data_IF_127374850781
#
_entry.id   IF_127374850781
#
_cell.length_a   1.000
_cell.length_b   1.000
_cell.length_c   1.000
_cell.angle_alpha   90.00
_cell.angle_beta   90.00
_cell.angle_gamma   90.00
#
_symmetry.space_group_name_H-M   'P 1'
#
loop_
_entity.id
_entity.type
_entity.pdbx_description
1 polymer ?
#
# COMPACT_ATOMS: atom_id res chain seq x y z
N UNK A 1 -21.29 27.60 1.62
CA UNK A 1 -20.65 26.35 2.08
C UNK A 1 -19.71 25.86 0.93
N UNK A 2 -19.06 25.86 -0.07
CA UNK A 2 -18.28 27.07 -0.23
C UNK A 2 -16.81 26.56 0.33
N UNK A 3 -15.97 25.84 -0.60
CA UNK A 3 -14.53 25.42 -0.51
C UNK A 3 -13.68 25.10 0.80
N UNK A 4 -13.50 23.81 0.75
CA UNK A 4 -12.68 23.32 0.94
C UNK A 4 -12.32 21.73 0.78
N UNK A 5 -12.00 21.12 -0.48
CA UNK A 5 -10.63 21.16 -0.20
C UNK A 5 -9.84 21.17 -1.71
N UNK A 6 -9.61 21.73 -2.27
CA UNK A 6 -9.02 22.39 -3.40
C UNK A 6 -7.44 21.98 -2.43
N UNK A 7 -6.61 21.23 -3.26
CA UNK A 7 -5.45 21.58 -3.11
C UNK A 7 -4.39 20.24 -2.34
N UNK A 8 -4.75 18.91 -2.38
CA UNK A 8 -3.31 18.58 -2.80
C UNK A 8 -2.34 19.44 -3.01
N UNK A 9 -1.25 20.27 -3.02
CA UNK A 9 -0.26 20.79 -3.56
C UNK A 9 0.03 19.01 -4.68
N UNK A 10 0.36 19.33 -5.71
CA UNK A 10 0.76 18.71 -6.87
C UNK A 10 2.31 18.47 -6.25
N UNK A 11 3.18 19.31 -5.52
CA UNK A 11 4.06 19.40 -5.26
C UNK A 11 4.83 18.38 -3.82
N UNK A 12 3.79 17.60 -3.66
CA UNK A 12 3.94 16.58 -2.06
C UNK A 12 3.28 15.35 -3.20
N UNK A 13 2.37 15.14 -4.46
CA UNK A 13 2.57 13.93 -4.96
C UNK A 13 3.56 13.08 -5.38
N UNK A 14 4.26 11.88 -4.92
CA UNK A 14 5.33 11.36 -5.58
C UNK A 14 4.25 10.27 -7.07
N UNK A 15 3.29 9.69 -6.84
CA UNK A 15 2.76 9.20 -7.33
C UNK A 15 1.22 9.01 -7.27
N UNK A 16 0.48 9.24 -8.60
CA UNK A 16 -0.83 8.53 -8.70
C UNK A 16 -1.70 8.92 -9.64
N UNK A 17 -2.29 7.63 -9.55
CA UNK A 17 -3.19 6.93 -10.66
C UNK A 17 -4.25 6.89 -10.25
N UNK A 18 -5.25 7.74 -11.28
CA UNK A 18 -6.55 7.95 -11.36
C UNK A 18 -7.09 6.37 -11.61
N UNK A 19 -6.15 5.46 -13.19
CA UNK A 19 -6.87 4.60 -13.95
C UNK A 19 -8.03 5.10 -14.96
N UNK A 20 -7.88 6.20 -14.82
CA UNK A 20 -9.32 6.98 -15.71
C UNK A 20 -8.87 6.52 -17.00
N UNK A 21 -7.64 6.91 -17.39
CA UNK A 21 -7.50 6.63 -19.47
C UNK A 21 -6.28 5.34 -19.23
N UNK A 22 -5.89 4.48 -18.29
CA UNK A 22 -5.11 3.25 -18.55
C UNK A 22 -4.28 3.32 -17.49
N UNK A 23 -3.41 2.20 -17.53
CA UNK A 23 -2.79 2.03 -16.09
C UNK A 23 -1.42 2.56 -15.80
N UNK A 24 -1.25 3.77 -16.64
CA UNK A 24 -0.07 4.59 -16.60
C UNK A 24 -0.36 5.48 -15.36
N UNK A 25 0.66 6.01 -14.33
CA UNK A 25 0.10 7.35 -13.17
C UNK A 25 -0.03 8.25 -14.15
N UNK A 26 -0.96 8.98 -13.96
CA UNK A 26 -1.33 10.69 -14.28
C UNK A 26 -0.29 11.62 -13.74
N UNK A 27 0.08 11.55 -12.36
CA UNK A 27 1.33 12.34 -11.84
C UNK A 27 2.08 11.06 -11.10
N UNK A 28 3.57 11.45 -11.64
CA UNK A 28 4.80 10.62 -11.11
C UNK A 28 6.13 11.80 -11.21
N UNK A 29 7.06 11.99 -10.02
CA UNK A 29 8.25 12.50 -10.41
C UNK A 29 9.18 11.73 -10.51
N UNK A 30 9.23 10.23 -10.67
CA UNK A 30 10.04 9.14 -11.33
C UNK A 30 9.26 8.51 -12.62
N UNK A 31 9.69 7.30 -13.15
CA UNK A 31 8.61 6.84 -13.89
C UNK A 31 7.31 6.48 -13.97
N UNK A 32 6.32 7.40 -14.93
CA UNK A 32 5.11 6.91 -14.24
C UNK A 32 4.44 5.92 -15.32
N UNK A 33 5.24 4.48 -15.84
CA UNK A 33 5.08 3.54 -16.87
C UNK A 33 5.13 2.30 -15.64
N UNK A 34 4.05 1.63 -15.57
CA UNK A 34 4.32 -0.01 -14.51
C UNK A 34 4.47 -0.94 -15.56
N UNK A 35 5.46 -1.87 -15.33
CA UNK A 35 5.67 -3.18 -15.42
C UNK A 35 4.57 -3.78 -15.09
N UNK A 36 3.74 -4.63 -16.21
CA UNK A 36 2.91 -5.13 -16.26
C UNK A 36 2.64 -6.77 -16.55
N UNK A 37 1.76 -7.85 -15.69
CA UNK A 37 1.30 -9.23 -15.86
C UNK A 37 -0.06 -9.32 -16.57
N UNK A 38 -0.14 -8.77 -17.90
CA UNK A 38 -0.68 -8.97 -18.72
C UNK A 38 -2.44 -10.09 -18.34
N UNK A 39 -1.62 -10.92 -17.51
CA UNK A 39 -3.09 -12.23 -17.68
C UNK A 39 -3.44 -11.96 -16.96
N UNK A 40 -2.96 -10.86 -15.53
CA UNK A 40 -3.53 -10.90 -14.27
C UNK A 40 -3.70 -9.38 -13.97
N UNK A 41 -3.76 -8.53 -14.30
CA UNK A 41 -3.74 -7.13 -14.63
C UNK A 41 -4.67 -6.66 -15.72
N UNK A 42 -6.05 -6.33 -15.55
CA UNK A 42 -6.46 -5.58 -16.93
C UNK A 42 -6.90 -3.64 -16.32
N UNK A 43 -7.07 -3.23 -17.39
CA UNK A 43 -7.71 -1.57 -17.01
C UNK A 43 -9.00 -1.62 -17.54
N UNK A 44 -10.06 -1.20 -16.36
CA UNK A 44 -11.63 -1.14 -17.08
C UNK A 44 -12.04 0.33 -16.74
N UNK A 45 -12.10 1.01 -17.97
CA UNK A 45 -11.99 2.20 -17.90
C UNK A 45 -13.62 3.30 -17.22
N UNK A 46 -14.83 2.25 -16.91
CA UNK A 46 -15.42 2.60 -16.81
C UNK A 46 -15.87 2.14 -15.30
N UNK A 47 -15.57 1.04 -14.31
CA UNK A 47 -15.92 0.57 -13.51
C UNK A 47 -15.16 0.92 -12.06
N UNK A 48 -14.86 1.81 -12.46
CA UNK A 48 -13.91 2.54 -10.98
C UNK A 48 -14.75 3.26 -10.01
N UNK A 49 -14.50 3.98 -8.68
CA UNK A 49 -15.78 4.56 -7.82
C UNK A 49 -15.62 6.00 -8.58
N UNK A 50 -14.82 6.46 -9.76
CA UNK A 50 -15.20 7.53 -10.24
C UNK A 50 -13.83 6.97 -11.93
N UNK A 51 -14.72 7.30 -13.13
CA UNK A 51 -14.22 6.82 -13.86
C UNK A 51 -13.24 5.68 -14.10
N UNK A 52 -12.33 5.61 -14.47
CA UNK A 52 -11.88 3.88 -14.69
C UNK A 52 -11.12 2.82 -13.41
N UNK A 53 -10.53 2.20 -13.54
CA UNK A 53 -10.25 1.51 -12.48
C UNK A 53 -8.77 0.05 -12.98
N UNK A 54 -7.90 -0.10 -11.93
CA UNK A 54 -7.09 -1.30 -12.17
C UNK A 54 -8.15 -2.26 -11.50
N UNK A 55 -7.71 -3.03 -12.10
CA UNK A 55 -8.65 -4.83 -12.22
C UNK A 55 -7.35 -5.86 -11.62
N UNK A 56 -7.66 -6.75 -10.68
CA UNK A 56 -6.25 -8.12 -10.15
C UNK A 56 -7.32 -8.89 -10.23
N UNK A 57 -6.90 -9.83 -11.07
CA UNK A 57 -7.92 -11.12 -11.37
C UNK A 57 -7.22 -12.71 -11.36
N UNK A 58 -6.11 -12.37 -10.31
CA UNK A 58 -5.58 -13.69 -9.94
C UNK A 58 -5.97 -14.79 -8.97
N UNK A 59 -7.19 -14.73 -8.46
CA UNK A 59 -8.11 -15.19 -8.00
C UNK A 59 -8.59 -16.82 -9.63
N UNK A 60 -8.96 -15.87 -10.47
CA UNK A 60 -9.67 -16.63 -12.02
C UNK A 60 -8.30 -17.10 -12.69
N UNK A 61 -7.20 -16.61 -12.13
CA UNK A 61 -5.89 -17.15 -12.94
C UNK A 61 -4.94 -17.37 -12.29
N UNK A 62 -3.66 -17.09 -12.30
CA UNK A 62 -2.75 -17.46 -11.92
C UNK A 62 -1.97 -16.64 -10.19
N UNK A 63 -0.95 -16.70 -9.28
CA UNK A 63 -0.66 -15.48 -8.53
C UNK A 63 0.52 -15.31 -9.41
N UNK A 64 1.40 -14.19 -9.43
CA UNK A 64 2.53 -13.48 -9.22
C UNK A 64 2.83 -12.64 -8.43
N UNK A 65 4.49 -12.37 -8.29
CA UNK A 65 4.81 -11.33 -7.17
C UNK A 65 4.48 -9.79 -8.26
N UNK A 66 4.42 -9.95 -9.18
CA UNK A 66 4.95 -8.71 -10.24
C UNK A 66 3.97 -8.58 -10.84
N UNK A 67 2.50 -8.78 -10.51
CA UNK A 67 1.26 -8.26 -11.17
C UNK A 67 0.94 -6.81 -11.76
N UNK A 68 1.60 -6.17 -10.82
CA UNK A 68 2.05 -4.77 -11.41
C UNK A 68 2.98 -3.71 -10.78
N UNK A 69 3.96 -3.54 -11.37
CA UNK A 69 4.73 -2.75 -10.38
C UNK A 69 5.12 -1.46 -11.25
N UNK A 70 5.53 -0.01 -10.42
CA UNK A 70 5.46 0.76 -10.44
C UNK A 70 7.15 0.94 -10.11
N UNK A 71 8.43 1.24 -10.56
CA UNK A 71 9.48 1.91 -10.14
C UNK A 71 9.37 2.75 -8.87
N UNK A 72 9.83 2.66 -7.63
CA UNK A 72 10.01 3.08 -6.46
C UNK A 72 10.81 4.50 -6.52
N UNK A 73 12.14 4.28 -7.45
CA UNK A 73 12.73 5.54 -7.33
C UNK A 73 12.09 7.03 -7.85
N UNK A 74 12.16 7.92 -7.11
CA UNK A 74 11.43 9.21 -7.40
C UNK A 74 9.88 9.10 -6.54
N UNK A 75 9.26 8.21 -6.86
CA UNK A 75 7.82 7.94 -6.65
C UNK A 75 7.50 7.60 -5.80
N UNK A 76 8.11 7.41 -4.54
CA UNK A 76 8.22 7.31 -3.27
C UNK A 76 9.18 8.37 -2.26
N UNK A 77 8.76 9.29 -1.29
CA UNK A 77 9.25 10.39 -0.76
C UNK A 77 10.48 9.73 0.15
N UNK A 78 11.51 8.50 -0.30
CA UNK A 78 12.64 8.24 0.90
C UNK A 78 13.61 9.12 0.89
N UNK A 79 13.75 9.21 2.43
CA UNK A 79 15.06 9.88 2.29
C UNK A 79 15.95 9.13 3.11
N UNK A 80 17.58 8.83 2.89
CA UNK A 80 18.15 7.78 3.20
C UNK A 80 18.36 8.09 5.38
N UNK A 81 18.81 7.31 6.16
CA UNK A 81 19.15 7.54 7.41
C UNK A 81 20.53 8.42 7.22
N UNK A 82 20.38 9.38 8.34
CA UNK A 82 21.72 9.92 8.69
C UNK A 82 21.40 11.00 7.47
N UNK A 83 20.72 11.45 6.63
CA UNK A 83 20.66 12.58 5.57
C UNK A 83 20.22 14.24 6.40
N UNK A 84 20.00 14.06 7.57
CA UNK A 84 19.37 15.04 8.59
C UNK A 84 18.01 15.43 8.39
N UNK A 85 16.89 14.45 7.51
CA UNK A 85 16.03 14.82 7.24
C UNK A 85 15.19 13.56 7.31
N UNK A 86 14.32 12.68 8.41
CA UNK A 86 13.33 11.91 8.49
C UNK A 86 11.69 12.61 6.80
N UNK A 87 11.61 11.28 6.81
CA UNK A 87 10.27 11.44 5.77
C UNK A 87 8.78 10.76 6.74
N UNK A 88 8.18 11.77 5.90
CA UNK A 88 6.79 11.40 5.91
C UNK A 88 5.97 10.85 4.85
N UNK A 89 5.10 9.91 5.36
CA UNK A 89 4.17 9.65 3.70
C UNK A 89 2.36 9.06 4.06
N UNK A 90 1.87 9.02 2.83
CA UNK A 90 0.02 9.00 2.98
C UNK A 90 0.11 8.04 1.62
N UNK A 91 0.14 6.18 1.92
CA UNK A 91 -0.50 5.64 0.75
C UNK A 91 -2.33 6.11 0.81
N UNK A 92 -2.48 6.44 -0.34
CA UNK A 92 -4.17 6.43 0.02
C UNK A 92 -4.70 5.64 -1.48
N UNK A 93 -5.89 4.93 -1.49
CA UNK A 93 -6.28 4.31 -2.85
C UNK A 93 -7.66 3.64 -2.17
N UNK A 94 -8.55 3.67 -3.19
CA UNK A 94 -9.71 2.58 -3.03
C UNK A 94 -9.89 1.45 -3.44
N UNK A 95 -10.63 0.91 -2.91
CA UNK A 95 -10.51 -0.86 -2.84
C UNK A 95 -11.97 -1.04 -3.19
N UNK A 96 -12.41 -2.16 -3.88
CA UNK A 96 -14.02 -2.80 -4.24
C UNK A 96 -13.68 -4.37 -4.18
N UNK A 97 -14.41 -5.04 -3.34
CA UNK A 97 -14.80 -6.54 -3.38
C UNK A 97 -14.59 -7.14 -2.19
N UNK A 98 -15.24 -8.08 -1.75
CA UNK A 98 -15.32 -8.64 -0.49
C UNK A 98 -14.22 -9.73 -0.15
N UNK A 99 -13.54 -9.49 0.55
CA UNK A 99 -12.26 -10.15 1.28
C UNK A 99 -12.06 -11.54 1.10
N UNK A 100 -13.48 -12.00 1.76
CA UNK A 100 -13.92 -13.49 2.16
C UNK A 100 -14.57 -14.35 1.30
N UNK A 101 -15.28 -13.45 0.08
CA UNK A 101 -15.76 -14.17 -0.88
C UNK A 101 -15.34 -14.18 -2.23
N UNK A 102 -14.11 -12.77 -2.44
CA UNK A 102 -13.55 -12.24 -4.20
C UNK A 102 -12.55 -13.12 -4.16
N UNK A 103 -11.38 -13.43 -3.11
CA UNK A 103 -10.12 -13.90 -3.07
C UNK A 103 -9.83 -14.99 -3.22
N UNK A 104 -8.57 -15.46 -3.63
CA UNK A 104 -8.48 -17.34 -3.43
C UNK A 104 -7.46 -17.47 -2.33
N UNK A 105 -7.74 -18.26 -1.36
CA UNK A 105 -7.59 -18.26 -0.10
C UNK A 105 -5.66 -19.12 0.09
N UNK A 106 -5.56 -19.27 -1.06
CA UNK A 106 -4.25 -19.87 -1.05
C UNK A 106 -2.97 -18.87 -1.06
N UNK A 107 -3.30 -17.62 -1.77
CA UNK A 107 -2.63 -16.83 -2.41
C UNK A 107 -1.98 -15.42 -1.30
N UNK A 108 -1.28 -14.90 -0.96
CA UNK A 108 -1.37 -13.34 -0.42
C UNK A 108 -2.00 -12.57 -0.89
N UNK A 109 -2.45 -11.69 -0.46
CA UNK A 109 -3.13 -10.44 -0.85
C UNK A 109 -2.48 -9.40 -0.53
N UNK A 110 -1.87 -8.29 -0.94
CA UNK A 110 -1.66 -7.16 -0.47
C UNK A 110 -1.63 -6.07 -1.50
N UNK A 111 -3.12 -5.09 -1.46
CA UNK A 111 -3.24 -4.28 -2.44
C UNK A 111 -2.19 -2.95 -2.37
N UNK A 112 -1.24 -2.94 -1.14
CA UNK A 112 0.22 -2.27 -2.13
C UNK A 112 1.06 -2.86 -1.40
N UNK A 113 2.46 -3.11 -2.02
CA UNK A 113 3.59 -3.46 -1.07
C UNK A 113 4.61 -2.81 -1.78
N UNK A 114 5.37 -1.64 -0.91
CA UNK A 114 6.93 -1.06 -1.48
C UNK A 114 7.92 -1.63 -0.65
N UNK A 115 8.68 -2.57 -1.20
CA UNK A 115 9.75 -3.15 -0.42
C UNK A 115 10.82 -3.13 -1.66
N UNK A 116 12.24 -3.44 -0.69
CA UNK A 116 13.00 -4.54 -1.96
C UNK A 116 12.92 -5.92 -1.57
N UNK A 117 12.24 -6.06 -0.38
CA UNK A 117 11.60 -7.89 -0.12
C UNK A 117 10.69 -7.49 0.82
N UNK A 118 9.61 -8.23 0.44
CA UNK A 118 8.85 -8.22 2.21
C UNK A 118 8.91 -8.08 3.29
N UNK A 119 10.00 -8.65 3.91
CA UNK A 119 10.28 -8.71 5.23
C UNK A 119 11.49 -8.47 5.45
N UNK A 120 12.10 -7.28 4.48
CA UNK A 120 13.08 -5.95 4.94
C UNK A 120 12.70 -4.88 3.81
N UNK A 121 12.93 -3.86 5.18
CA UNK A 121 12.76 -2.83 4.59
C UNK A 121 11.50 -2.10 3.90
N UNK A 122 10.30 -2.17 4.48
CA UNK A 122 8.63 -2.47 3.82
C UNK A 122 7.73 -1.73 4.20
N UNK A 123 6.97 -1.17 3.53
CA UNK A 123 5.64 -0.98 3.73
C UNK A 123 4.47 -1.53 2.81
N UNK A 124 3.37 -2.03 3.65
CA UNK A 124 2.12 -2.68 2.86
C UNK A 124 1.26 -3.01 3.76
N UNK A 125 0.08 -2.77 2.66
CA UNK A 125 -1.05 -3.33 3.35
C UNK A 125 -1.32 -4.42 2.82
N UNK A 126 -1.84 -5.30 3.69
CA UNK A 126 -2.15 -7.02 3.23
C UNK A 126 -3.76 -7.66 3.81
N UNK A 127 -4.25 -8.35 3.28
CA UNK A 127 -5.37 -8.75 3.84
C UNK A 127 -4.51 -10.65 4.14
N UNK A 128 -4.93 -10.51 5.61
CA UNK A 128 -4.64 -11.87 6.04
C UNK A 128 -5.67 -13.31 5.14
N UNK A 129 -4.69 -14.26 5.06
CA UNK A 129 -5.51 -15.48 4.81
C UNK A 129 -6.98 -16.01 5.71
N UNK A 130 -7.71 -16.11 5.27
CA UNK A 130 -8.61 -16.93 6.05
C UNK A 130 -8.36 -17.89 7.33
N UNK A 131 -8.81 -18.24 8.18
CA UNK A 131 -8.59 -18.76 8.96
C UNK A 131 -6.75 -18.80 9.79
N UNK A 132 -6.47 -17.87 9.65
CA UNK A 132 -5.10 -17.00 10.17
C UNK A 132 -4.97 -17.19 11.62
N UNK A 133 -3.92 -17.94 11.76
CA UNK A 133 -3.56 -18.59 13.49
C UNK A 133 -4.06 -17.24 14.10
N UNK A 134 -3.25 -16.24 13.88
CA UNK A 134 -3.19 -14.99 14.90
C UNK A 134 -4.82 -14.33 15.05
N UNK A 135 -5.32 -14.17 13.93
CA UNK A 135 -6.81 -13.37 13.71
C UNK A 135 -7.57 -13.74 13.32
N UNK A 136 -7.74 -14.97 12.61
CA UNK A 136 -9.37 -15.89 12.80
C UNK A 136 -9.51 -15.40 11.42
N UNK A 137 -10.84 -15.44 10.97
CA UNK A 137 -11.67 -15.25 10.63
C UNK A 137 -12.87 -14.10 10.95
N UNK A 138 -13.16 -13.33 9.88
CA UNK A 138 -13.01 -12.77 8.50
C UNK A 138 -11.46 -12.42 8.77
N UNK A 139 -11.02 -11.95 6.81
CA UNK A 139 -9.60 -11.92 6.93
C UNK A 139 -9.87 -10.44 7.63
N UNK A 140 -8.54 -10.03 7.83
CA UNK A 140 -8.06 -8.66 8.32
C UNK A 140 -7.33 -8.11 7.27
N UNK A 141 -7.79 -6.74 7.19
CA UNK A 141 -6.61 -5.45 6.49
C UNK A 141 -5.89 -5.31 7.67
N UNK A 142 -4.67 -5.08 7.09
CA UNK A 142 -3.34 -4.59 8.02
C UNK A 142 -2.28 -3.92 7.47
N UNK A 143 -2.10 -2.77 7.75
CA UNK A 143 -1.18 -1.89 7.27
C UNK A 143 0.04 -2.02 8.19
N UNK A 144 1.09 -2.41 7.63
CA UNK A 144 2.61 -2.95 8.18
C UNK A 144 3.81 -2.01 7.75
N UNK A 145 4.51 -2.52 8.54
CA UNK A 145 5.90 -1.50 7.73
C UNK A 145 7.38 -2.24 8.18
N UNK A 146 8.29 -2.71 7.95
CA UNK A 146 9.77 -3.30 8.54
C UNK A 146 10.20 -2.32 8.35
N UNK A 147 11.61 -2.58 9.31
CA UNK A 147 12.80 -1.52 9.34
C UNK A 147 14.04 -2.47 8.31
N UNK A 148 15.01 -2.40 8.12
CA UNK A 148 16.26 -3.16 7.95
C UNK A 148 16.28 -4.14 8.30
N UNK A 149 15.89 -5.36 8.11
CA UNK A 149 16.11 -7.14 8.10
C UNK A 149 16.91 -7.79 7.87
N UNK A 150 18.02 -8.07 7.41
CA UNK A 150 18.91 -8.94 7.11
C UNK A 150 18.64 -10.51 7.11
N UNK A 151 18.12 -10.75 7.88
CA UNK A 151 17.53 -12.21 8.49
C UNK A 151 16.53 -12.10 7.71
N UNK A 152 15.91 -11.04 6.83
CA UNK A 152 14.35 -11.26 6.66
C UNK A 152 13.01 -11.94 7.22
N UNK A 153 13.06 -11.83 8.61
CA UNK A 153 12.72 -12.60 9.61
C UNK A 153 11.10 -11.45 10.09
N UNK A 154 10.12 -11.94 9.66
CA UNK A 154 8.87 -11.01 9.89
C UNK A 154 8.44 -11.03 11.45
N UNK A 155 9.07 -11.64 11.93
CA UNK A 155 8.84 -11.02 13.59
C UNK A 155 10.09 -10.50 14.51
N UNK A 156 10.34 -10.11 13.35
CA UNK A 156 12.00 -9.23 14.05
C UNK A 156 11.74 -7.32 13.25
N UNK A 157 11.87 -6.67 13.79
CA UNK A 157 11.97 -5.55 13.36
C UNK A 157 10.47 -4.79 12.64
N UNK A 158 9.89 -5.55 12.74
CA UNK A 158 7.89 -5.14 12.18
C UNK A 158 7.00 -4.33 12.98
N UNK A 159 6.12 -3.52 12.65
CA UNK A 159 5.26 -2.97 13.09
C UNK A 159 3.82 -3.08 12.29
N UNK A 160 2.66 -3.31 13.25
CA UNK A 160 1.85 -3.61 12.57
C UNK A 160 -0.01 -3.32 12.97
N UNK A 161 -0.48 -1.98 12.28
CA UNK A 161 -1.87 -2.01 12.38
C UNK A 161 -3.23 -2.71 11.65
N UNK A 162 -3.77 -3.01 12.66
CA UNK A 162 -5.21 -3.69 12.37
C UNK A 162 -6.41 -3.21 11.82
N UNK A 163 -6.96 -2.94 11.16
CA UNK A 163 -8.45 -2.24 11.28
C UNK A 163 -9.60 -2.91 11.98
N UNK A 164 -9.53 -4.01 12.40
CA UNK A 164 -10.48 -4.52 13.06
C UNK A 164 -11.24 -5.29 12.22
N UNK A 165 -12.47 -5.17 12.25
CA UNK A 165 -13.60 -6.07 11.11
C UNK A 165 -13.72 -5.01 10.00
N UNK A 166 -14.23 -5.62 8.93
CA UNK A 166 -14.20 -4.43 7.69
C UNK A 166 -15.84 -4.48 7.22
N UNK A 167 -16.08 -5.53 7.49
CA UNK A 167 -17.88 -5.44 6.66
C UNK A 167 -18.48 -5.22 5.41
N UNK A 168 -17.27 -5.38 4.49
CA UNK A 168 -17.20 -5.46 3.30
C UNK A 168 -17.53 -6.01 2.53
N UNK A 169 -18.08 -5.76 1.13
CA UNK A 169 -18.90 -6.44 -0.28
C UNK A 169 -17.97 -5.97 -1.17
N UNK A 170 -18.53 -6.92 -2.68
CA UNK A 170 -18.44 -6.23 -3.57
C UNK A 170 -18.90 -5.29 -4.29
N UNK A 171 -19.33 -4.82 -3.95
CA UNK A 171 -20.96 -3.42 -4.19
C UNK A 171 -19.78 -2.20 -3.86
N UNK A 172 -19.16 -1.85 -2.97
CA UNK A 172 -19.00 -0.39 -2.05
C UNK A 172 -17.45 -0.31 -2.62
N UNK A 173 -17.62 0.64 -2.83
CA UNK A 173 -16.15 1.39 -2.68
C UNK A 173 -15.31 1.88 -1.60
N UNK A 174 -14.35 1.53 -0.39
CA UNK A 174 -14.32 1.74 0.51
C UNK A 174 -12.84 2.55 0.12
N UNK A 175 -12.43 3.97 1.16
CA UNK A 175 -11.41 4.71 1.04
C UNK A 175 -10.65 4.38 2.00
N UNK A 176 -9.23 3.86 1.53
CA UNK A 176 -8.27 3.29 2.90
C UNK A 176 -7.02 4.56 2.46
N UNK A 177 -7.30 4.32 3.80
CA UNK A 177 -5.39 5.90 3.59
C UNK A 177 -4.83 5.08 4.86
N UNK A 178 -3.74 4.51 4.41
CA UNK A 178 -2.49 4.97 5.43
C UNK A 178 -1.03 5.89 5.36
N UNK A 179 -1.31 6.18 6.64
CA UNK A 179 -0.14 7.31 6.91
C UNK A 179 0.78 6.72 7.50
N UNK A 180 2.10 7.28 7.73
CA UNK A 180 3.29 7.45 8.77
C UNK A 180 4.23 8.16 8.41
N UNK A 181 5.04 8.81 10.28
CA UNK A 181 5.86 9.95 9.76
C UNK A 181 7.14 9.33 10.61
N UNK A 182 7.79 9.97 10.76
CA UNK A 182 9.65 10.37 11.31
C UNK A 182 9.88 8.95 10.80
N UNK A 183 9.54 8.19 9.30
CA UNK A 183 10.95 7.28 9.01
C UNK A 183 11.93 7.72 8.68
N UNK A 184 12.53 6.75 9.29
CA UNK A 184 14.62 7.17 9.15
C UNK A 184 14.24 8.74 9.91
N UNK A 185 13.51 9.00 11.42
CA UNK A 185 14.59 10.03 12.16
C UNK A 185 15.88 9.41 12.78
N UNK A 186 16.28 7.90 12.76
CA UNK A 186 16.59 7.85 14.39
C UNK A 186 16.04 7.54 15.44
N UNK A 187 14.90 8.16 15.46
CA UNK A 187 14.50 8.14 17.53
C UNK A 187 13.07 6.90 17.26
N UNK A 188 12.57 7.22 18.65
CA UNK A 188 11.38 6.45 18.90
C UNK A 188 10.00 7.72 19.00
N UNK A 189 9.76 7.93 17.47
CA UNK A 189 8.96 9.16 17.36
C UNK A 189 8.33 8.71 15.94
N UNK A 190 8.11 7.74 16.00
CA UNK A 190 7.30 7.47 14.56
C UNK A 190 6.07 6.90 14.86
N UNK A 191 4.82 7.59 14.19
CA UNK A 191 3.34 7.50 13.94
C UNK A 191 2.91 7.08 12.87
N UNK A 192 2.05 6.37 12.82
CA UNK A 192 1.17 5.82 12.01
C UNK A 192 -0.28 5.87 12.40
N UNK A 193 -0.83 6.12 11.18
CA UNK A 193 -2.47 5.86 11.49
C UNK A 193 -2.90 5.27 10.13
N UNK A 194 -4.39 3.98 10.23
CA UNK A 194 -5.13 3.57 9.01
C UNK A 194 -6.08 3.90 9.17
N UNK A 195 -6.63 4.37 8.52
CA UNK A 195 -7.99 5.46 7.85
C UNK A 195 -8.73 4.42 7.03
N UNK A 196 -10.14 3.99 7.34
CA UNK A 196 -10.95 3.27 6.32
C UNK A 196 -12.13 4.49 6.48
N UNK A 197 -12.77 4.93 5.07
CA UNK A 197 -13.89 5.68 4.82
C UNK A 197 -13.81 7.04 5.72
N UNK A 198 -12.53 7.82 6.02
CA UNK A 198 -12.08 8.83 6.77
C UNK A 198 -11.89 8.70 7.96
N UNK A 199 -12.06 7.55 8.39
CA UNK A 199 -12.20 7.11 10.02
C UNK A 199 -11.29 6.69 10.51
N UNK A 200 -10.54 6.91 11.52
CA UNK A 200 -8.91 5.91 11.78
C UNK A 200 -9.44 4.89 13.02
N UNK A 201 -9.01 3.61 11.99
CA UNK A 201 -9.14 2.76 12.02
C UNK A 201 -8.16 1.68 13.16
N UNK A 202 -7.20 2.23 13.20
CA UNK A 202 -5.85 2.12 13.95
C UNK A 202 -5.07 2.98 14.09
N UNK A 203 -3.88 2.93 15.19
CA UNK A 203 -2.89 4.10 15.61
C UNK A 203 -1.66 3.23 16.19
N UNK A 204 -0.61 3.67 15.60
CA UNK A 204 0.38 3.33 16.43
C UNK A 204 1.36 4.76 16.95
N UNK A 205 1.94 5.14 17.49
CA UNK A 205 3.04 5.75 18.05
C UNK A 205 4.18 5.50 18.86
N UNK A 206 5.76 5.63 18.86
CA UNK A 206 7.03 5.40 19.71
C UNK A 206 7.60 4.54 19.65
N UNK A 207 7.63 4.13 18.11
CA UNK A 207 8.34 3.29 17.59
C UNK A 207 9.44 4.05 16.62
N UNK A 208 10.58 3.31 16.44
CA UNK A 208 11.32 3.74 15.79
C UNK A 208 11.85 2.99 14.47
N UNK A 209 11.22 3.28 13.03
CA UNK A 209 11.55 2.68 11.79
C UNK A 209 12.95 3.41 11.37
N UNK A 210 13.62 2.42 10.97
CA UNK A 210 14.78 2.97 10.32
C UNK A 210 15.14 2.04 8.63
N UNK A 211 15.15 2.48 7.70
CA UNK A 211 15.25 1.31 6.73
C UNK A 211 16.09 2.16 5.89
N UNK A 212 17.31 1.21 4.84
CA UNK A 212 18.29 1.51 3.97
C UNK A 212 17.65 0.91 2.46
N UNK A 213 17.29 1.93 1.30
CA UNK A 213 17.46 1.31 -0.01
C UNK A 213 18.28 1.48 -0.66
N UNK A 214 18.55 1.20 -1.68
CA UNK A 214 19.13 1.67 -3.07
C UNK A 214 17.67 1.78 -4.03
N UNK A 215 17.25 2.98 -3.91
CA UNK A 215 16.29 3.80 -4.79
C UNK A 215 15.84 2.95 -6.32
N UNK A 216 17.09 2.63 -6.91
CA UNK A 216 16.31 1.96 -7.95
C UNK A 216 16.04 0.29 -7.63
N UNK A 217 16.33 -0.20 -7.18
CA UNK A 217 15.82 -1.82 -6.45
C UNK A 217 14.70 -1.73 -5.83
N UNK A 218 13.98 -0.80 -5.36
CA UNK A 218 12.67 -0.87 -4.90
C UNK A 218 11.26 -0.73 -6.19
N UNK A 219 10.81 -0.95 -5.43
CA UNK A 219 9.41 -0.81 -6.30
C UNK A 219 8.04 -0.70 -6.06
N UNK A 220 6.83 -0.46 -6.18
CA UNK A 220 6.01 -0.09 -5.81
C UNK A 220 4.76 -1.04 -6.28
N UNK A 221 4.20 -2.38 -5.56
CA UNK A 221 3.62 -3.33 -6.04
C UNK A 221 2.43 -2.79 -5.80
N UNK A 222 0.93 -3.42 -7.01
CA UNK A 222 -0.43 -3.02 -6.69
C UNK A 222 -0.87 -4.88 -6.56
N UNK A 223 -1.78 -5.30 -5.85
CA UNK A 223 -2.27 -6.61 -5.91
C UNK A 223 -1.94 -7.87 -5.49
N UNK A 224 -0.52 -7.65 -5.33
CA UNK A 224 0.16 -8.53 -4.68
C UNK A 224 -0.65 -9.86 -4.06
#
# INVERSE_FOLDING_TARGET
MGEVIEGLSRENVCLYASFDAGLSADVSRGNPDPAIHDKLVRHDAEGGRFGGRLVVDARDNEWAEDEILYDGRDNFPYSPPGSGTAFDGTIAMWLQGDPDEDLNDEFPVDPFHISRHSADASFYLDLTKPNDWRYGSPRRLRFGFYGDSPAQNMFEGGWLLVAGELDWNDREWHQVVATFQNANSGSEDGRAVLYIDGRPRATMTGYRHNLTWDPDAVSIGLGQ
#
